data_IF_329861938858
#
_entry.id   IF_329861938858
#
_cell.length_a   1.000
_cell.length_b   1.000
_cell.length_c   1.000
_cell.angle_alpha   90.00
_cell.angle_beta   90.00
_cell.angle_gamma   90.00
#
_symmetry.space_group_name_H-M   'P 1'
#
loop_
_entity.id
_entity.type
_entity.pdbx_description
1 polymer ?
#
# COMPACT_ATOMS: atom_id res chain seq x y z
N UNK A 1 10.50 -16.65 1.86
CA UNK A 1 10.91 -16.71 3.53
C UNK A 1 11.30 -14.95 3.77
N UNK A 2 10.50 -14.82 4.57
CA UNK A 2 10.92 -13.25 5.25
C UNK A 2 12.30 -13.53 6.49
N UNK A 3 13.25 -12.51 6.22
CA UNK A 3 14.50 -12.20 7.20
C UNK A 3 13.72 -10.81 8.09
N UNK A 4 13.86 -11.31 9.32
CA UNK A 4 13.27 -10.41 10.09
C UNK A 4 14.22 -10.06 11.32
N UNK A 5 14.59 -8.42 11.29
CA UNK A 5 15.83 -7.60 11.96
C UNK A 5 15.11 -6.85 12.60
N UNK A 6 15.23 -6.69 13.92
CA UNK A 6 14.80 -5.69 14.99
C UNK A 6 15.49 -4.58 14.82
N UNK A 7 15.38 -3.56 14.38
CA UNK A 7 16.24 -1.69 14.43
C UNK A 7 15.86 -1.11 15.39
N UNK A 8 16.16 -0.24 15.60
CA UNK A 8 16.47 1.42 16.16
C UNK A 8 14.75 1.75 15.56
N UNK A 9 13.93 2.28 15.79
CA UNK A 9 12.54 3.04 15.79
C UNK A 9 13.38 4.24 14.97
N UNK A 10 13.01 4.35 13.92
CA UNK A 10 13.06 5.57 12.74
C UNK A 10 14.17 5.21 12.08
N UNK A 11 14.48 3.79 11.88
CA UNK A 11 16.07 3.77 11.11
C UNK A 11 15.30 2.52 9.95
N UNK A 12 14.15 1.95 9.63
CA UNK A 12 13.86 1.25 9.16
C UNK A 12 13.89 0.80 7.61
N UNK A 13 13.71 2.12 7.22
CA UNK A 13 13.67 2.10 5.49
C UNK A 13 15.39 2.51 5.58
N UNK A 14 16.35 3.11 6.39
CA UNK A 14 17.34 3.22 6.27
C UNK A 14 17.95 2.04 5.90
N UNK A 15 17.94 1.07 6.77
CA UNK A 15 18.57 -0.28 6.67
C UNK A 15 17.82 -1.29 5.60
N UNK A 16 16.60 -0.76 5.37
CA UNK A 16 16.19 -1.61 4.25
C UNK A 16 17.02 -1.28 3.18
N UNK A 17 16.99 0.10 2.55
CA UNK A 17 18.01 0.50 2.12
C UNK A 17 19.28 0.25 1.60
N UNK A 18 19.90 0.15 2.79
CA UNK A 18 21.18 -0.17 2.95
C UNK A 18 21.31 -1.66 2.46
N UNK A 19 20.72 -2.40 2.86
CA UNK A 19 20.86 -4.05 2.70
C UNK A 19 20.63 -4.08 1.09
N UNK A 20 19.44 -3.60 0.66
CA UNK A 20 18.93 -3.71 -0.50
C UNK A 20 20.23 -3.16 -1.31
N UNK A 21 20.79 -2.07 -1.32
CA UNK A 21 22.14 -1.69 -1.54
C UNK A 21 23.27 -2.44 -1.85
N UNK A 22 23.47 -2.95 -1.34
CA UNK A 22 24.74 -3.98 -0.26
C UNK A 22 24.01 -5.52 -1.60
N UNK A 23 23.00 -5.31 -1.98
CA UNK A 23 22.29 -6.92 -2.87
C UNK A 23 21.73 -7.83 -1.77
N UNK A 24 20.92 -7.60 -0.38
CA UNK A 24 20.14 -8.43 0.16
C UNK A 24 18.93 -8.96 -1.02
N UNK A 25 18.66 -10.13 -0.84
CA UNK A 25 17.43 -10.55 -1.75
C UNK A 25 15.97 -9.89 -1.41
N UNK A 26 15.11 -10.46 -1.71
CA UNK A 26 13.61 -9.60 -1.64
C UNK A 26 13.19 -10.51 -0.47
N UNK A 27 12.09 -9.77 0.47
CA UNK A 27 11.99 -10.92 1.48
C UNK A 27 12.94 -10.01 3.09
N UNK A 28 14.01 -8.91 2.78
CA UNK A 28 14.22 -8.77 4.12
C UNK A 28 13.90 -7.60 4.89
N UNK A 29 13.57 -7.84 6.14
CA UNK A 29 12.31 -7.01 6.47
C UNK A 29 13.21 -6.22 7.81
N UNK A 30 13.80 -5.00 8.03
CA UNK A 30 14.10 -4.05 9.00
C UNK A 30 12.98 -3.61 9.80
N UNK A 31 12.33 -3.68 11.01
CA UNK A 31 11.11 -3.45 11.94
C UNK A 31 11.70 -2.90 13.21
N UNK A 32 10.72 -2.05 13.69
CA UNK A 32 10.60 -1.90 15.06
C UNK A 32 9.02 -1.65 15.95
N UNK A 33 9.53 -1.71 17.12
CA UNK A 33 8.17 -1.06 17.77
C UNK A 33 8.21 -0.35 18.33
N UNK A 34 7.13 0.86 18.31
CA UNK A 34 7.30 1.95 18.78
C UNK A 34 6.52 2.13 19.90
N UNK A 35 5.67 2.66 20.95
CA UNK A 35 4.75 2.80 21.88
C UNK A 35 3.27 3.36 21.22
N UNK A 36 3.37 4.17 20.24
CA UNK A 36 2.32 4.46 19.39
C UNK A 36 1.79 3.67 18.24
N UNK A 37 3.30 3.20 17.27
CA UNK A 37 3.45 2.34 16.30
C UNK A 37 4.71 1.37 16.13
N UNK A 38 3.77 0.23 15.12
CA UNK A 38 4.45 -0.86 14.90
C UNK A 38 5.42 -0.42 13.35
N UNK A 39 6.49 -0.37 13.06
CA UNK A 39 6.72 0.24 11.37
C UNK A 39 7.78 -0.71 11.17
N UNK A 40 7.68 -1.03 9.83
CA UNK A 40 8.29 -1.93 9.02
C UNK A 40 9.06 -1.36 7.90
N UNK A 41 10.13 -1.72 7.25
CA UNK A 41 11.13 -2.20 5.59
C UNK A 41 10.93 -2.81 5.33
N UNK A 42 10.52 -3.20 4.19
CA UNK A 42 10.94 -4.62 3.40
C UNK A 42 11.43 -4.16 2.19
N UNK A 43 12.63 -4.85 1.76
CA UNK A 43 13.40 -5.17 0.72
C UNK A 43 12.02 -5.64 -0.33
N UNK A 44 11.70 -5.06 -1.60
CA UNK A 44 11.09 -5.93 -2.32
C UNK A 44 12.60 -5.95 -4.17
N UNK A 45 11.94 -6.95 -4.79
CA UNK A 45 12.50 -6.28 -5.68
C UNK A 45 11.76 -7.80 -7.00
N UNK A 46 10.71 -6.82 -7.27
CA UNK A 46 9.94 -7.19 -8.37
C UNK A 46 10.63 -7.58 -10.01
N UNK A 47 10.87 -8.15 -10.64
CA UNK A 47 11.17 -8.58 -11.79
C UNK A 47 9.87 -7.14 -12.96
N UNK A 48 9.96 -6.48 -13.15
CA UNK A 48 9.31 -5.75 -13.83
C UNK A 48 10.38 -4.61 -14.65
N UNK A 49 9.58 -3.71 -15.83
CA UNK A 49 10.40 -3.45 -16.40
C UNK A 49 10.55 -1.60 -15.32
N UNK A 50 10.94 -0.56 -16.13
CA UNK A 50 11.08 0.53 -14.79
C UNK A 50 9.60 1.57 -14.91
N UNK A 51 8.95 1.34 -16.46
CA UNK A 51 7.89 2.40 -16.21
C UNK A 51 6.68 1.53 -14.84
N UNK A 52 6.63 -0.10 -14.78
CA UNK A 52 5.80 -0.63 -14.08
C UNK A 52 6.35 -0.35 -12.17
N UNK A 53 7.31 0.12 -12.13
CA UNK A 53 7.68 0.26 -10.36
C UNK A 53 6.70 1.44 -9.85
N UNK A 54 6.41 2.56 -10.40
CA UNK A 54 5.72 3.81 -9.67
C UNK A 54 3.74 2.62 -9.59
N UNK A 55 3.24 1.31 -9.91
CA UNK A 55 2.38 0.30 -9.50
C UNK A 55 2.60 0.00 -7.66
N UNK A 56 4.26 0.21 -7.28
CA UNK A 56 3.98 -0.59 -6.52
C UNK A 56 3.66 0.24 -4.96
N UNK A 57 3.28 1.10 -4.87
CA UNK A 57 2.55 1.52 -3.64
C UNK A 57 1.21 1.10 -3.97
N UNK A 58 0.44 0.73 -5.20
CA UNK A 58 -0.76 0.35 -4.74
C UNK A 58 -0.78 -1.05 -4.69
N UNK A 59 0.49 -1.43 -5.09
CA UNK A 59 0.31 -3.29 -5.18
C UNK A 59 0.67 -3.69 -3.39
N UNK A 60 1.65 -3.01 -3.25
CA UNK A 60 1.88 -3.29 -1.87
C UNK A 60 0.46 -2.41 -0.75
N UNK A 61 -0.17 -1.72 -0.91
CA UNK A 61 -1.18 -2.10 -0.14
C UNK A 61 -2.30 -2.61 -0.64
N UNK A 62 -2.27 -2.98 -1.80
CA UNK A 62 -3.26 -4.59 -2.25
C UNK A 62 -2.72 -5.99 -1.16
N UNK A 63 -1.41 -5.67 -0.84
CA UNK A 63 -0.47 -6.87 -0.24
C UNK A 63 -1.08 -6.81 1.48
N UNK A 64 -1.13 -5.69 1.73
CA UNK A 64 -1.67 -5.38 3.01
C UNK A 64 -3.04 -5.91 3.40
N UNK A 65 -4.04 -4.99 2.24
CA UNK A 65 -5.42 -5.66 2.48
C UNK A 65 -5.20 -7.41 2.27
N UNK A 66 -4.41 -8.28 2.17
CA UNK A 66 -4.74 -9.40 2.06
C UNK A 66 -4.19 -9.80 2.99
N UNK A 67 -3.23 -10.14 3.79
CA UNK A 67 -2.87 -10.13 5.06
C UNK A 67 -4.17 -9.79 6.22
N UNK A 68 -4.52 -8.32 6.43
CA UNK A 68 -6.10 -7.66 6.93
C UNK A 68 -6.99 -8.18 6.61
N UNK A 69 -7.33 -8.29 5.74
CA UNK A 69 -8.52 -8.85 5.38
C UNK A 69 -8.95 -10.40 4.92
N UNK A 70 -8.21 -10.82 4.07
CA UNK A 70 -7.86 -12.54 3.88
C UNK A 70 -7.66 -12.33 2.05
N UNK A 71 -7.65 -13.44 1.57
CA UNK A 71 -8.20 -14.01 0.31
C UNK A 71 -9.02 -14.98 0.14
N UNK A 72 -9.27 -15.36 -1.08
CA UNK A 72 -10.24 -16.57 -1.49
C UNK A 72 -9.48 -17.65 -0.74
N UNK A 73 -8.20 -17.54 -1.13
CA UNK A 73 -6.91 -18.73 -0.56
C UNK A 73 -6.26 -19.15 0.87
N UNK A 74 -6.49 -17.82 1.32
CA UNK A 74 -5.85 -17.29 2.86
C UNK A 74 -6.41 -16.84 3.67
N UNK A 75 -6.54 -17.36 4.75
CA UNK A 75 -7.60 -16.53 5.63
C UNK A 75 -6.61 -15.37 5.65
N UNK A 76 -7.27 -13.62 6.35
CA UNK A 76 -6.56 -12.98 6.73
C UNK A 76 -7.23 -12.55 8.37
N UNK A 77 -6.45 -11.76 8.65
CA UNK A 77 -6.61 -11.63 10.35
C UNK A 77 -7.95 -10.51 10.83
N UNK A 78 -9.15 -11.54 9.87
CA UNK A 78 -10.85 -11.34 10.27
C UNK A 78 -10.99 -9.60 10.11
N UNK A 79 -10.62 -8.47 9.35
CA UNK A 79 -11.11 -7.33 9.08
C UNK A 79 -11.54 -7.15 7.90
N UNK A 80 -11.56 -8.11 7.20
CA UNK A 80 -12.91 -8.10 5.68
C UNK A 80 -14.21 -7.50 5.67
N UNK A 81 -14.07 -6.13 5.38
CA UNK A 81 -15.31 -5.09 5.46
C UNK A 81 -14.74 -3.96 6.60
N UNK A 82 -13.23 -4.32 7.35
CA UNK A 82 -13.24 -3.07 8.88
C UNK A 82 -12.51 -2.48 7.90
N UNK A 83 -11.61 -2.78 7.17
CA UNK A 83 -10.35 -2.06 6.78
C UNK A 83 -10.16 -1.73 5.24
N UNK A 84 -9.79 -0.80 4.23
CA UNK A 84 -9.38 -0.54 2.89
C UNK A 84 -8.52 0.75 2.61
N UNK A 85 -8.61 0.39 1.21
CA UNK A 85 -7.28 1.39 0.79
C UNK A 85 -7.48 2.90 0.85
N UNK A 86 -7.10 3.44 1.26
CA UNK A 86 -7.62 5.02 1.04
C UNK A 86 -6.39 5.47 0.00
N UNK A 87 -6.89 5.50 -0.87
CA UNK A 87 -5.97 5.79 -2.33
C UNK A 87 -5.11 7.16 -2.10
N UNK A 88 -3.66 6.81 -2.45
CA UNK A 88 -3.37 5.47 -3.38
C UNK A 88 -2.67 4.29 -2.56
N UNK A 89 -2.26 4.46 -1.60
CA UNK A 89 -2.12 3.31 -0.72
C UNK A 89 -1.99 3.65 0.90
N UNK A 90 -2.61 4.52 1.08
CA UNK A 90 -2.99 4.21 2.85
C UNK A 90 -3.66 3.41 3.34
N UNK A 91 -4.09 2.97 4.17
CA UNK A 91 -4.98 1.69 4.55
C UNK A 91 -5.55 2.70 6.01
N UNK A 92 -7.04 2.51 5.81
CA UNK A 92 -7.99 3.58 6.81
C UNK A 92 -9.11 2.04 7.71
N UNK A 93 -9.51 2.26 8.56
CA UNK A 93 -10.78 1.57 9.08
C UNK A 93 -11.71 2.63 9.54
N UNK A 94 -12.64 1.86 10.45
CA UNK A 94 -14.07 2.82 10.82
C UNK A 94 -15.14 2.82 9.78
N UNK A 95 -15.58 1.34 9.74
CA UNK A 95 -16.56 1.47 8.27
C UNK A 95 -17.50 2.47 9.31
N UNK A 96 -18.66 2.32 8.31
CA UNK A 96 -18.95 2.67 7.23
C UNK A 96 -18.38 3.72 6.45
N UNK A 97 -17.70 4.74 7.29
CA UNK A 97 -17.18 5.65 6.81
C UNK A 97 -15.64 5.89 6.53
N UNK A 98 -14.65 4.78 6.78
CA UNK A 98 -13.56 4.53 6.54
C UNK A 98 -12.18 5.99 6.41
N UNK A 99 -12.52 6.78 7.35
CA UNK A 99 -12.00 8.03 7.80
C UNK A 99 -10.76 7.65 8.73
N UNK A 100 -10.58 6.88 9.79
CA UNK A 100 -9.13 6.47 10.76
C UNK A 100 -8.31 5.83 10.02
N UNK A 101 -7.19 6.72 10.06
CA UNK A 101 -5.79 5.95 9.65
C UNK A 101 -5.65 4.82 10.28
N UNK A 102 -5.36 4.15 9.00
CA UNK A 102 -4.75 2.27 10.17
C UNK A 102 -3.32 2.56 9.82
N UNK A 103 -2.93 2.37 8.45
CA UNK A 103 -1.46 2.26 7.99
C UNK A 103 -1.28 3.18 7.09
N UNK A 104 -0.19 3.54 6.57
CA UNK A 104 0.84 4.42 5.46
C UNK A 104 1.73 3.39 5.16
N UNK A 105 1.35 3.25 3.87
CA UNK A 105 2.50 2.55 2.85
C UNK A 105 3.16 3.61 1.99
N UNK A 106 4.12 3.35 2.06
CA UNK A 106 5.21 4.21 1.49
C UNK A 106 6.36 3.43 0.64
N UNK A 107 6.80 3.68 -0.79
CA UNK A 107 7.89 3.01 -1.50
C UNK A 107 9.09 4.04 -1.88
N UNK A 108 10.36 3.65 -1.76
CA UNK A 108 11.32 4.00 -1.83
C UNK A 108 12.39 3.10 -3.02
N UNK A 109 12.38 3.82 -4.28
CA UNK A 109 13.39 3.14 -4.84
C UNK A 109 14.93 3.25 -5.00
N UNK A 110 15.20 2.30 -5.17
CA UNK A 110 17.06 2.27 -5.15
C UNK A 110 17.32 1.41 -6.29
N UNK A 111 18.98 1.06 -6.33
CA UNK A 111 19.85 0.48 -7.07
C UNK A 111 20.84 0.27 -6.86
N UNK A 112 21.60 -1.09 -6.87
CA UNK A 112 22.31 -1.78 -5.62
C UNK A 112 23.25 -3.03 -6.12
N UNK A 113 24.18 -3.79 -5.74
CA UNK A 113 24.93 -4.67 -5.95
C UNK A 113 24.32 -6.05 -6.89
N UNK A 114 22.97 -5.71 -5.91
CA UNK A 114 22.29 -7.02 -7.07
C UNK A 114 20.93 -6.35 -7.63
N UNK A 115 20.96 -5.11 -8.44
CA UNK A 115 20.24 -4.40 -9.20
C UNK A 115 19.13 -3.84 -8.41
N UNK A 116 17.76 -3.30 -8.99
CA UNK A 116 16.96 -2.42 -9.22
C UNK A 116 16.18 -3.34 -8.22
N UNK A 117 15.85 -2.12 -6.79
CA UNK A 117 14.96 -3.24 -5.54
C UNK A 117 14.18 -1.50 -5.23
N UNK A 118 13.19 -1.97 -4.51
CA UNK A 118 12.90 -0.77 -3.17
C UNK A 118 12.32 -1.57 -2.51
N UNK A 119 12.38 -0.33 -1.11
CA UNK A 119 12.45 -0.53 0.22
C UNK A 119 10.38 -0.23 0.27
N UNK A 120 9.45 -0.71 0.43
CA UNK A 120 8.31 -0.68 1.28
C UNK A 120 8.32 -0.22 2.58
N UNK A 121 8.26 0.60 3.18
CA UNK A 121 7.61 1.11 4.31
C UNK A 121 6.47 0.98 4.18
N UNK A 122 6.33 0.61 5.58
CA UNK A 122 4.37 0.56 6.34
C UNK A 122 4.49 0.81 7.86
N UNK A 123 3.97 2.18 8.10
CA UNK A 123 3.59 2.64 9.71
C UNK A 123 2.44 2.47 9.67
N UNK A 124 2.24 1.46 11.10
CA UNK A 124 0.95 1.25 11.51
C UNK A 124 0.71 1.81 12.83
N UNK A 125 -0.70 2.05 13.25
CA UNK A 125 -1.68 2.53 14.32
C UNK A 125 -1.62 1.47 14.97
N UNK A 126 -0.80 1.53 16.32
CA UNK A 126 -1.16 0.20 17.23
C UNK A 126 -2.96 0.30 17.85
N UNK A 127 -3.02 1.54 17.70
CA UNK A 127 -4.43 1.56 18.74
C UNK A 127 -5.72 1.82 17.99
N UNK A 128 -5.17 1.58 16.53
CA UNK A 128 -6.17 1.72 15.55
C UNK A 128 -6.24 -0.37 15.65
N UNK A 129 -5.27 -0.64 15.67
CA UNK A 129 -5.36 -2.17 15.09
C UNK A 129 -5.92 -3.36 16.56
N UNK A 130 -5.32 -2.80 17.68
CA UNK A 130 -5.88 -3.15 18.72
C UNK A 130 -7.52 -2.91 19.07
N UNK A 131 -7.89 -1.57 18.66
CA UNK A 131 -9.37 -1.51 18.34
C UNK A 131 -9.94 -2.65 18.03
N UNK A 132 -9.51 -2.58 16.49
CA UNK A 132 -10.12 -3.82 15.71
C UNK A 132 -10.19 -5.26 16.19
N UNK A 133 -9.49 -5.48 16.99
CA UNK A 133 -9.15 -7.08 17.90
C UNK A 133 -7.98 -7.74 17.77
N UNK A 134 -6.94 -7.39 16.38
CA UNK A 134 -6.18 -8.24 15.79
C UNK A 134 -4.97 -8.33 17.52
N UNK A 135 -4.96 -9.43 18.19
CA UNK A 135 -4.12 -9.95 19.00
C UNK A 135 -3.16 -10.75 18.86
N UNK A 136 -1.85 -10.06 17.82
CA UNK A 136 -0.81 -10.99 17.53
C UNK A 136 0.52 -10.37 18.08
N UNK A 137 1.80 -10.84 18.38
CA UNK A 137 2.68 -10.20 18.91
C UNK A 137 3.20 -9.74 17.40
N UNK A 138 4.23 -8.39 18.03
CA UNK A 138 4.40 -7.63 17.03
C UNK A 138 5.28 -8.11 15.67
N UNK A 139 6.08 -9.27 16.69
CA UNK A 139 7.23 -9.68 15.24
C UNK A 139 6.49 -10.69 14.67
N UNK A 140 5.54 -11.43 14.56
CA UNK A 140 4.52 -12.33 13.67
C UNK A 140 3.58 -11.24 12.98
N UNK A 141 3.03 -10.23 13.34
CA UNK A 141 2.38 -9.73 12.68
C UNK A 141 3.33 -8.77 11.46
N UNK A 142 4.26 -8.21 12.00
CA UNK A 142 4.84 -7.75 10.90
C UNK A 142 5.41 -8.82 9.61
N UNK A 143 6.30 -10.06 10.19
CA UNK A 143 6.07 -11.10 8.93
C UNK A 143 5.13 -11.22 8.31
N UNK A 144 3.92 -11.78 8.94
CA UNK A 144 2.54 -11.86 8.50
C UNK A 144 2.22 -10.74 7.21
N UNK A 145 2.40 -9.23 7.94
CA UNK A 145 2.14 -8.35 6.60
C UNK A 145 3.24 -8.03 5.69
N UNK A 146 4.29 -7.86 6.30
CA UNK A 146 5.45 -8.37 4.90
C UNK A 146 5.14 -9.41 4.11
N UNK A 147 4.92 -10.69 4.99
CA UNK A 147 4.92 -11.96 3.98
C UNK A 147 3.89 -11.61 2.90
N UNK A 148 3.02 -10.86 2.99
CA UNK A 148 1.53 -10.95 1.96
C UNK A 148 2.03 -9.64 1.01
N UNK A 149 2.62 -9.01 1.58
CA UNK A 149 3.14 -8.00 0.46
C UNK A 149 3.92 -8.11 -0.54
N UNK A 150 4.81 -8.69 -0.19
CA UNK A 150 5.80 -9.74 -0.80
C UNK A 150 5.44 -10.52 -1.88
N UNK A 151 4.13 -11.19 -1.58
CA UNK A 151 3.39 -12.68 -2.26
C UNK A 151 2.92 -12.06 -3.20
N UNK A 152 2.13 -10.55 -2.84
CA UNK A 152 1.24 -9.83 -4.04
C UNK A 152 2.10 -9.34 -5.00
N UNK A 153 3.46 -8.48 -4.65
CA UNK A 153 3.97 -8.04 -5.67
C UNK A 153 4.61 -8.69 -6.04
N UNK A 154 5.45 -10.33 -5.58
CA UNK A 154 5.81 -11.21 -6.80
C UNK A 154 4.72 -11.66 -7.85
N UNK A 155 3.51 -12.28 -7.43
CA UNK A 155 2.34 -12.29 -8.04
C UNK A 155 2.20 -11.14 -9.28
N UNK A 156 2.15 -9.79 -8.76
CA UNK A 156 1.95 -8.99 -9.60
C UNK A 156 3.17 -8.65 -10.90
N UNK A 157 4.12 -8.97 -10.20
CA UNK A 157 5.18 -8.58 -11.56
C UNK A 157 5.34 -9.80 -12.53
N UNK A 158 4.86 -11.18 -11.96
CA UNK A 158 4.67 -12.58 -13.29
C UNK A 158 3.15 -11.60 -14.03
N UNK A 159 2.40 -11.02 -13.60
CA UNK A 159 1.13 -10.18 -14.20
C UNK A 159 1.39 -9.34 -15.04
N UNK A 160 2.42 -8.39 -14.63
CA UNK A 160 3.12 -6.97 -15.20
C UNK A 160 3.70 -7.46 -17.01
N UNK A 161 4.54 -8.12 -16.30
CA UNK A 161 5.29 -9.12 -17.80
C UNK A 161 3.88 -9.67 -18.80
N UNK A 162 2.90 -9.99 -18.68
CA UNK A 162 2.45 -10.27 -19.87
C UNK A 162 1.64 -9.19 -20.30
N UNK A 163 1.19 -9.38 -21.45
CA UNK A 163 0.11 -8.49 -22.39
C UNK A 163 -0.63 -7.79 -22.45
N UNK A 164 -1.81 -7.98 -21.11
CA UNK A 164 -2.14 -7.36 -20.25
C UNK A 164 -1.46 -6.04 -19.55
N UNK A 165 -0.16 -6.38 -18.92
CA UNK A 165 0.06 -5.35 -18.22
C UNK A 165 1.20 -4.64 -18.81
N UNK A 166 1.15 -4.79 -20.50
CA UNK A 166 1.83 -3.45 -21.21
C UNK A 166 0.83 -2.21 -21.71
N UNK A 167 -0.28 -2.17 -21.19
CA UNK A 167 -1.00 -1.42 -21.21
C UNK A 167 -1.01 -0.26 -19.82
N UNK A 168 -0.25 -0.57 -18.65
CA UNK A 168 -0.19 0.29 -17.57
C UNK A 168 0.32 -0.76 -16.43
N UNK A 169 0.92 -0.37 -14.74
CA UNK A 169 1.19 -0.85 -14.14
C UNK A 169 -0.33 -1.22 -13.43
N UNK A 170 -1.12 -0.70 -13.43
CA UNK A 170 -2.44 -1.62 -12.79
C UNK A 170 -3.01 -2.10 -13.76
N UNK A 171 -2.71 -2.06 -14.95
CA UNK A 171 -4.00 -3.08 -15.91
C UNK A 171 -3.91 -4.50 -15.15
N UNK A 172 -3.42 -5.37 -14.93
CA UNK A 172 -3.44 -6.87 -14.56
C UNK A 172 -4.41 -6.63 -12.89
N UNK A 173 -4.53 -5.53 -12.48
CA UNK A 173 -5.06 -5.54 -10.66
C UNK A 173 -5.90 -4.19 -10.80
N UNK A 174 -6.10 -3.80 -11.26
CA UNK A 174 -7.37 -2.41 -11.77
C UNK A 174 -8.79 -2.79 -10.78
N UNK A 175 -9.36 -3.82 -11.57
CA UNK A 175 -9.93 -4.78 -10.45
C UNK A 175 -10.38 -5.02 -9.17
N UNK A 176 -9.74 -5.90 -9.03
CA UNK A 176 -9.15 -5.98 -7.12
C UNK A 176 -9.15 -4.84 -6.86
N UNK A 177 -7.91 -3.69 -7.50
CA UNK A 177 -8.06 -2.62 -6.39
C UNK A 177 -9.28 -1.42 -6.39
N UNK A 178 -10.16 -1.71 -7.22
CA UNK A 178 -11.19 -0.91 -6.72
C UNK A 178 -11.85 -1.33 -6.07
N UNK A 179 -12.31 -2.97 -5.52
CA UNK A 179 -12.86 -3.20 -4.80
C UNK A 179 -12.23 -3.24 -3.12
N UNK A 180 -10.85 -3.00 -3.10
CA UNK A 180 -10.19 -2.58 -1.83
C UNK A 180 -10.19 -1.20 -1.36
N UNK A 181 -11.24 -0.12 -2.26
CA UNK A 181 -11.03 1.21 -2.16
C UNK A 181 -12.40 1.63 -1.96
N UNK A 182 -13.05 1.88 -0.58
CA UNK A 182 -13.91 2.15 0.22
C UNK A 182 -14.93 3.38 -0.34
N UNK A 183 -14.37 4.07 -0.64
CA UNK A 183 -14.38 5.79 -0.99
C UNK A 183 -14.79 5.66 -2.84
N UNK A 184 -14.51 4.78 -3.48
CA UNK A 184 -14.77 4.76 -5.01
C UNK A 184 -16.58 4.42 -4.66
N UNK A 185 -16.89 5.74 -5.72
CA UNK A 185 -18.29 5.79 -5.91
C UNK A 185 -19.08 6.40 -5.06
N UNK A 186 -18.16 7.46 -4.13
CA UNK A 186 -18.90 8.07 -2.70
C UNK A 186 -18.46 9.26 -2.82
N UNK A 187 -18.99 10.33 -2.26
CA UNK A 187 -18.89 11.88 -1.83
C UNK A 187 -17.90 12.12 -1.44
N UNK A 188 -16.41 12.68 -1.92
CA UNK A 188 -15.41 12.82 -1.69
C UNK A 188 -14.65 14.39 -1.97
N UNK A 189 -13.64 14.88 -1.11
CA UNK A 189 -13.09 15.83 -1.51
C UNK A 189 -11.34 15.22 -1.78
N UNK A 190 -11.12 15.71 -3.23
CA UNK A 190 -10.10 15.73 -3.34
C UNK A 190 -9.09 16.90 -2.57
N UNK A 191 -7.81 16.67 -2.15
CA UNK A 191 -7.58 17.65 -0.61
C UNK A 191 -6.03 18.32 -1.67
N UNK A 192 -5.41 19.09 -1.73
CA UNK A 192 -3.64 19.33 -1.85
C UNK A 192 -3.12 19.14 -0.76
N UNK A 193 -1.92 18.57 -0.89
CA UNK A 193 -1.08 18.29 0.70
C UNK A 193 -0.94 19.39 1.57
N UNK A 194 -1.59 20.81 1.57
CA UNK A 194 -1.73 21.73 2.32
C UNK A 194 -3.18 21.70 2.78
N UNK A 195 -4.23 21.06 2.32
CA UNK A 195 -5.44 20.96 2.86
C UNK A 195 -6.07 21.47 2.57
N UNK A 196 -6.21 22.25 1.83
CA UNK A 196 -6.89 22.93 0.17
C UNK A 196 -7.81 21.81 -0.13
N UNK A 197 -8.88 22.07 -0.57
CA UNK A 197 -9.88 21.64 -1.15
C UNK A 197 -9.90 21.52 -2.63
N UNK A 198 -9.11 21.16 -3.64
CA UNK A 198 -9.29 21.27 -5.04
C UNK A 198 -10.57 20.88 -5.69
N UNK A 199 -11.57 19.53 -5.46
CA UNK A 199 -12.32 19.14 -6.18
C UNK A 199 -13.43 18.82 -5.07
N UNK A 200 -14.54 18.86 -5.04
CA UNK A 200 -15.31 18.03 -4.31
C UNK A 200 -16.57 17.57 -5.73
N UNK A 201 -16.81 16.20 -5.17
CA UNK A 201 -17.75 14.91 -6.05
C UNK A 201 -17.91 14.25 -5.88
N UNK A 202 -18.16 12.91 -6.69
CA UNK A 202 -17.96 11.59 -6.80
C UNK A 202 -16.76 11.19 -7.24
N UNK A 203 -16.08 10.15 -5.84
CA UNK A 203 -14.94 9.64 -6.62
C UNK A 203 -15.13 8.38 -7.80
N UNK A 204 -15.11 8.99 -9.19
CA UNK A 204 -16.16 8.25 -9.87
C UNK A 204 -15.04 6.84 -10.73
N UNK A 205 -13.62 7.28 -10.51
CA UNK A 205 -12.88 6.26 -11.10
C UNK A 205 -11.34 5.95 -10.52
N UNK A 206 -10.34 5.18 -10.87
CA UNK A 206 -9.20 5.40 -11.63
C UNK A 206 -8.97 4.59 -13.05
N UNK A 207 -7.49 5.34 -13.70
CA UNK A 207 -6.58 4.88 -14.91
C UNK A 207 -5.79 3.68 -14.33
N UNK A 208 -5.51 2.89 -15.70
CA UNK A 208 -4.28 2.01 -15.28
C UNK A 208 -3.05 2.91 -15.26
N UNK A 209 -2.75 3.89 -14.48
CA UNK A 209 -1.56 4.61 -14.24
C UNK A 209 -1.86 4.77 -12.88
N UNK A 210 -2.98 4.72 -12.28
CA UNK A 210 -3.16 4.78 -10.88
C UNK A 210 -3.86 6.61 -10.54
N UNK A 211 -4.24 7.63 -11.31
CA UNK A 211 -4.79 8.29 -11.49
C UNK A 211 -6.40 8.01 -11.16
N UNK A 212 -7.01 9.24 -9.83
CA UNK A 212 -8.01 9.48 -9.67
C UNK A 212 -8.80 10.09 -10.20
N UNK A 213 -10.32 9.87 -10.84
CA UNK A 213 -11.25 10.71 -11.32
C UNK A 213 -12.23 10.73 -10.50
N UNK A 214 -12.07 12.43 -10.23
CA UNK A 214 -13.47 12.77 -9.49
C UNK A 214 -14.44 13.77 -10.56
N UNK A 215 -15.56 13.15 -10.02
CA UNK A 215 -16.81 13.71 -10.96
C UNK A 215 -17.62 14.68 -10.25
N UNK A 216 -17.27 15.88 -10.55
CA UNK A 216 -17.58 17.07 -10.19
C UNK A 216 -18.86 17.48 -11.48
N UNK A 217 -19.51 19.00 -10.39
CA UNK A 217 -20.45 19.57 -11.70
C UNK A 217 -19.67 20.22 -12.99
N UNK A 218 -18.69 20.81 -12.76
CA UNK A 218 -18.17 20.96 -13.84
C UNK A 218 -17.35 19.95 -14.59
N UNK A 219 -17.80 18.63 -14.42
CA UNK A 219 -17.33 17.42 -15.04
C UNK A 219 -16.05 16.75 -14.62
N UNK A 220 -15.62 15.71 -15.08
CA UNK A 220 -14.34 15.15 -14.54
C UNK A 220 -13.15 15.81 -14.67
N UNK A 221 -12.53 15.39 -13.47
CA UNK A 221 -11.13 15.89 -13.30
C UNK A 221 -10.72 14.72 -12.92
N UNK A 222 -9.09 14.74 -13.45
CA UNK A 222 -7.95 13.46 -12.92
C UNK A 222 -6.93 13.92 -12.01
N UNK A 223 -6.53 13.18 -10.94
CA UNK A 223 -5.39 13.44 -10.11
C UNK A 223 -5.00 13.17 -9.92
N UNK A 224 -3.25 13.26 -9.93
CA UNK A 224 -2.35 11.81 -9.95
C UNK A 224 -1.69 11.81 -8.19
N UNK A 225 -1.04 10.87 -7.87
CA UNK A 225 -1.14 10.64 -6.74
C UNK A 225 -0.42 11.32 -5.51
N UNK A 226 0.39 12.32 -6.24
CA UNK A 226 1.36 13.36 -5.70
C UNK A 226 0.59 14.29 -5.56
N UNK A 227 -0.31 14.86 -6.34
CA UNK A 227 -0.98 16.44 -6.25
C UNK A 227 -1.97 16.15 -5.11
N UNK A 228 -2.67 15.28 -4.57
CA UNK A 228 -3.99 15.43 -3.54
C UNK A 228 -4.08 14.07 -2.63
N UNK A 229 -4.61 13.73 -1.79
CA UNK A 229 -5.40 13.19 -0.73
C UNK A 229 -6.91 13.15 -0.92
N UNK A 230 -7.78 11.91 -1.04
CA UNK A 230 -8.85 11.54 -1.18
C UNK A 230 -8.98 11.05 0.07
N UNK A 231 -10.43 12.36 0.53
CA UNK A 231 -11.45 12.17 2.02
C UNK A 231 -12.76 12.28 1.76
N UNK A 232 -13.75 11.34 2.66
CA UNK A 232 -15.08 10.91 2.41
C UNK A 232 -15.59 12.61 2.79
N UNK A 233 -16.53 12.85 2.60
CA UNK A 233 -17.62 13.77 3.34
C UNK A 233 -18.69 13.54 3.67
#
# INVERSE_FOLDING_TARGET
MIEMNAVAAGTELDAARDAGREGASAGRCAWSAGDASLTFSLVVRPDVNMHAFHGLPFVAAMGMMDALAGTAATPGLGLAGKVGIQWPSGIVCGAPAFETSLARVAVNGGAGAAGMFAAVTVDIERSALGELGVDMADEALIEALAAAVLVRVDTWAVAANTPQGAAGPLAPVLGEYFDMVPLLGRQVAAVSPNGLPLAVGVFAGLDIWGRATIKTDAGEQEFPPEAVRIRGL
#
